data_IF_443497011615
#
_entry.id   IF_443497011615
#
_cell.length_a   1.000
_cell.length_b   1.000
_cell.length_c   1.000
_cell.angle_alpha   90.00
_cell.angle_beta   90.00
_cell.angle_gamma   90.00
#
_symmetry.space_group_name_H-M   'P 1'
#
loop_
_entity.id
_entity.type
_entity.pdbx_description
1 polymer ?
#
# COMPACT_ATOMS: atom_id res chain seq x y z
N UNK A 1 -7.43 -10.78 -7.42
CA UNK A 1 -6.52 -9.36 -6.44
C UNK A 1 -7.55 -9.03 -5.46
N UNK A 2 -6.82 -8.81 -4.20
CA UNK A 2 -7.64 -8.42 -2.97
C UNK A 2 -6.83 -6.75 -2.78
N UNK A 3 -8.01 -5.62 -2.95
CA UNK A 3 -7.21 -4.40 -2.79
C UNK A 3 -7.98 -3.63 -1.38
N UNK A 4 -6.90 -2.95 -0.61
CA UNK A 4 -7.92 -2.25 0.75
C UNK A 4 -6.96 -1.91 1.38
N UNK A 5 -7.02 -0.90 2.76
CA UNK A 5 -5.98 -0.23 3.63
C UNK A 5 -5.67 -1.29 4.57
N UNK A 6 -5.97 -2.47 4.65
CA UNK A 6 -6.52 -3.46 5.82
C UNK A 6 -6.27 -4.96 5.25
N UNK A 7 -7.15 -4.98 4.17
CA UNK A 7 -6.91 -6.21 3.35
C UNK A 7 -5.74 -7.50 3.54
N UNK A 8 -4.48 -7.12 2.89
CA UNK A 8 -3.78 -7.91 3.15
C UNK A 8 -3.18 -8.61 4.95
N UNK A 9 -3.12 -7.57 5.55
CA UNK A 9 -3.38 -8.32 7.27
C UNK A 9 -4.26 -9.27 7.24
N UNK A 10 -5.38 -8.79 6.64
CA UNK A 10 -6.58 -10.15 7.03
C UNK A 10 -6.56 -11.41 6.44
N UNK A 11 -5.63 -11.28 5.69
CA UNK A 11 -5.71 -12.24 4.48
C UNK A 11 -4.04 -13.04 4.47
N UNK A 12 -3.05 -12.19 5.18
CA UNK A 12 -1.66 -12.81 5.52
C UNK A 12 -1.58 -14.56 5.32
N UNK A 13 -2.47 -15.54 5.98
CA UNK A 13 -2.18 -16.84 6.02
C UNK A 13 -2.43 -17.12 4.73
N UNK A 14 -3.06 -16.51 3.99
CA UNK A 14 -3.73 -17.55 2.32
C UNK A 14 -3.41 -16.64 1.27
N UNK A 15 -2.77 -15.43 1.18
CA UNK A 15 -2.45 -14.63 -0.01
C UNK A 15 -1.21 -15.44 -0.43
N UNK A 16 -0.93 -15.51 -1.65
CA UNK A 16 0.00 -16.16 -2.64
C UNK A 16 1.41 -15.26 -2.62
N UNK A 17 0.79 -13.94 -2.73
CA UNK A 17 1.56 -13.15 -2.87
C UNK A 17 1.03 -11.50 -2.08
N UNK A 18 1.60 -10.57 -1.08
CA UNK A 18 1.58 -10.06 -0.99
C UNK A 18 2.19 -8.76 -1.07
N UNK A 19 1.92 -7.02 -1.70
CA UNK A 19 2.40 -6.22 -2.05
C UNK A 19 1.70 -5.01 -1.24
N UNK A 20 3.13 -4.26 -1.05
CA UNK A 20 2.86 -2.61 0.14
C UNK A 20 3.13 -1.54 -1.11
N UNK A 21 2.20 -0.99 -1.18
CA UNK A 21 2.73 0.64 -2.44
C UNK A 21 3.17 1.58 -1.75
N UNK A 22 3.77 2.33 -1.53
CA UNK A 22 4.26 3.29 -0.41
C UNK A 22 4.96 4.77 -1.58
N UNK A 23 5.01 5.50 -1.43
CA UNK A 23 5.90 6.76 -1.65
C UNK A 23 6.59 7.61 -0.49
N UNK A 24 7.00 8.57 -0.12
CA UNK A 24 7.38 9.05 0.94
C UNK A 24 5.73 10.24 1.23
N UNK A 25 5.86 10.74 2.16
CA UNK A 25 4.36 11.30 3.16
C UNK A 25 4.52 12.95 1.59
N UNK A 26 5.23 13.79 1.21
CA UNK A 26 5.39 14.67 0.15
C UNK A 26 4.97 14.00 -1.05
N UNK A 27 4.87 13.05 -1.89
CA UNK A 27 4.57 12.26 -2.98
C UNK A 27 3.97 12.24 -3.19
N UNK A 28 3.05 11.67 -2.21
CA UNK A 28 2.25 11.18 -1.66
C UNK A 28 0.86 12.22 -2.38
N UNK A 29 0.99 13.17 -1.39
CA UNK A 29 -0.29 14.47 -0.70
C UNK A 29 0.03 15.42 -2.06
N UNK A 30 1.70 15.46 -2.52
CA UNK A 30 1.14 16.42 -4.08
C UNK A 30 0.48 15.55 -5.24
N UNK A 31 0.60 14.18 -5.34
CA UNK A 31 -0.78 13.69 -6.29
C UNK A 31 -1.84 13.54 -5.86
N UNK A 32 -2.34 13.83 -4.67
CA UNK A 32 -3.69 13.21 -4.35
C UNK A 32 -3.96 15.01 -4.19
N UNK A 33 -3.00 16.10 -4.17
CA UNK A 33 -3.71 17.24 -4.11
C UNK A 33 -3.65 17.86 -5.95
N UNK A 34 -2.89 17.67 -6.56
CA UNK A 34 -3.22 17.53 -8.36
C UNK A 34 -4.37 16.74 -8.46
N UNK A 35 -4.88 15.45 -8.04
CA UNK A 35 -5.70 14.76 -8.39
C UNK A 35 -7.23 15.19 -7.85
N UNK A 36 -6.84 15.63 -7.09
CA UNK A 36 -8.35 16.24 -6.24
C UNK A 36 -8.71 17.69 -6.49
N UNK A 37 -8.14 18.20 -7.10
CA UNK A 37 -7.77 19.90 -7.07
C UNK A 37 -7.87 20.69 -6.09
N UNK A 38 -6.81 20.01 -5.20
CA UNK A 38 -7.01 20.35 -3.79
C UNK A 38 -6.01 21.28 -3.20
N UNK A 39 -5.75 22.32 -2.36
CA UNK A 39 -4.42 23.07 -2.36
C UNK A 39 -3.23 21.72 -1.32
N UNK A 40 -1.59 21.85 -1.43
CA UNK A 40 -0.72 21.18 -1.05
C UNK A 40 -1.17 21.50 1.01
N UNK A 41 -1.76 22.01 1.74
CA UNK A 41 -1.85 22.41 2.99
C UNK A 41 -3.50 20.99 3.31
N UNK A 42 -4.46 21.66 2.45
CA UNK A 42 -5.69 20.58 2.63
C UNK A 42 -5.21 18.94 2.08
N UNK A 43 -4.51 18.54 1.42
CA UNK A 43 -4.08 17.37 0.77
C UNK A 43 -3.59 16.69 2.39
N UNK A 44 -2.19 17.79 2.38
CA UNK A 44 -1.51 17.04 4.09
C UNK A 44 -2.47 16.60 4.97
N UNK A 45 -3.02 17.96 5.11
CA UNK A 45 -3.61 17.52 6.42
C UNK A 45 -4.80 16.49 6.58
N UNK A 46 -5.96 16.16 5.49
CA UNK A 46 -6.74 15.15 4.99
C UNK A 46 -6.18 13.26 5.23
N UNK A 47 -4.41 13.73 4.28
CA UNK A 47 -4.25 12.52 4.73
C UNK A 47 -3.50 12.21 5.91
N UNK A 48 -2.45 12.66 6.20
CA UNK A 48 -2.12 12.45 7.99
C UNK A 48 -3.59 12.45 8.95
N UNK A 49 -4.53 13.07 8.99
CA UNK A 49 -5.48 12.49 9.73
C UNK A 49 -5.99 11.33 9.17
N UNK A 50 -6.55 11.36 8.02
CA UNK A 50 -6.91 9.79 7.90
C UNK A 50 -6.24 8.60 7.86
N UNK A 51 -4.84 8.49 7.68
CA UNK A 51 -3.63 7.87 7.64
C UNK A 51 -3.83 7.32 9.66
N UNK A 52 -3.46 8.66 10.43
CA UNK A 52 -3.65 8.20 11.72
C UNK A 52 -5.20 7.67 12.29
N UNK A 53 -6.20 7.94 11.66
CA UNK A 53 -7.83 7.63 12.21
C UNK A 53 -7.93 5.92 11.77
N UNK A 54 -7.22 5.67 10.71
CA UNK A 54 -7.14 4.20 10.13
C UNK A 54 -6.40 3.53 10.84
N UNK A 55 -5.15 3.92 11.08
CA UNK A 55 -4.38 3.22 12.09
C UNK A 55 -5.08 2.60 13.22
N UNK A 56 -5.01 4.23 14.18
CA UNK A 56 -5.80 3.87 15.44
C UNK A 56 -7.09 2.82 15.32
N UNK A 57 -7.96 3.49 14.23
CA UNK A 57 -9.16 2.40 14.19
C UNK A 57 -9.19 1.07 13.74
N UNK A 58 -7.82 0.46 13.02
CA UNK A 58 -7.54 -0.83 12.56
C UNK A 58 -7.27 -1.78 13.93
N UNK A 59 -6.09 -0.79 14.56
CA UNK A 59 -5.56 -1.49 16.09
C UNK A 59 -6.53 -1.70 17.12
N UNK A 60 -7.49 -0.63 17.27
CA UNK A 60 -8.63 -0.85 18.24
C UNK A 60 -9.62 -1.74 18.00
N UNK A 61 -9.77 -2.22 17.18
CA UNK A 61 -11.23 -2.76 16.02
C UNK A 61 -10.39 -4.30 15.92
N UNK A 62 -9.44 -4.46 15.26
CA UNK A 62 -8.82 -5.69 14.62
C UNK A 62 -7.43 -6.72 15.52
N UNK A 63 -7.14 -5.49 16.44
CA UNK A 63 -5.85 -5.72 16.88
C UNK A 63 -4.63 -5.65 16.00
N UNK A 64 -4.58 -4.98 14.70
CA UNK A 64 -3.60 -5.11 13.68
C UNK A 64 -3.09 -3.33 13.75
N UNK A 65 -1.42 -3.08 14.05
CA UNK A 65 -1.11 -2.51 13.39
C UNK A 65 -0.59 -2.35 11.94
N UNK A 66 -1.25 -1.70 10.96
CA UNK A 66 -0.68 -1.35 9.63
C UNK A 66 0.55 -0.52 9.50
N UNK A 67 1.39 -0.52 10.51
CA UNK A 67 2.87 0.19 10.27
C UNK A 67 3.41 -0.90 10.47
N UNK A 68 3.38 -2.27 10.65
CA UNK A 68 4.23 -3.33 10.73
C UNK A 68 3.99 -4.38 9.37
N UNK A 69 4.86 -3.54 8.77
CA UNK A 69 4.66 -4.07 6.81
C UNK A 69 5.71 -4.67 7.03
N UNK A 70 6.28 -5.67 7.82
CA UNK A 70 7.74 -6.70 7.70
C UNK A 70 7.13 -7.92 7.06
N UNK A 71 6.09 -8.25 7.45
CA UNK A 71 4.94 -9.96 6.36
C UNK A 71 5.05 -9.87 5.06
N UNK A 72 5.04 -8.39 4.48
CA UNK A 72 5.03 -8.57 2.87
C UNK A 72 5.87 -8.91 2.10
N UNK A 73 5.63 -9.63 1.27
CA UNK A 73 6.69 -10.00 -0.03
C UNK A 73 8.14 -9.19 -0.57
N UNK A 74 6.84 -8.16 -0.76
CA UNK A 74 7.20 -7.02 -2.14
C UNK A 74 6.86 -5.68 -0.76
N UNK A 75 7.57 -4.86 -1.03
CA UNK A 75 7.44 -3.34 -0.20
C UNK A 75 8.15 -2.47 -1.63
N UNK A 76 7.23 -1.66 -2.12
CA UNK A 76 7.44 -1.09 -3.69
C UNK A 76 7.27 0.49 -3.52
N UNK A 77 8.74 1.57 -2.75
CA UNK A 77 8.31 3.25 -3.10
C UNK A 77 8.60 2.92 -4.35
N UNK A 78 7.08 4.11 -5.07
CA UNK A 78 7.07 4.52 -5.82
C UNK A 78 7.60 6.12 -6.77
N UNK A 79 8.14 6.78 -5.76
CA UNK A 79 8.63 8.16 -6.10
C UNK A 79 9.53 8.14 -7.52
N UNK A 80 9.98 7.17 -7.65
CA UNK A 80 10.83 7.00 -8.63
C UNK A 80 10.44 6.36 -9.99
N UNK A 81 9.53 5.83 -9.79
CA UNK A 81 8.91 4.60 -10.86
C UNK A 81 7.73 5.42 -11.25
N UNK A 82 7.38 4.99 -12.63
CA UNK A 82 6.20 5.06 -13.39
C UNK A 82 5.39 3.81 -12.77
N UNK A 83 3.93 4.62 -13.87
CA UNK A 83 2.95 3.23 -13.27
C UNK A 83 3.43 1.65 -14.03
N UNK A 84 3.75 1.80 -15.63
CA UNK A 84 4.44 1.02 -16.17
C UNK A 84 5.72 0.72 -15.46
N UNK A 85 6.63 0.79 -15.01
CA UNK A 85 7.69 0.52 -14.57
C UNK A 85 7.73 -0.28 -12.91
N UNK A 86 6.65 0.34 -11.93
CA UNK A 86 6.13 -0.58 -11.53
C UNK A 86 5.28 -1.65 -11.04
N UNK A 87 4.14 -1.38 -12.31
CA UNK A 87 3.28 -2.18 -12.59
C UNK A 87 4.50 -3.88 -13.39
N UNK A 88 5.28 -3.92 -13.86
CA UNK A 88 6.43 -4.81 -14.37
C UNK A 88 7.28 -5.03 -12.88
N UNK A 89 7.58 -4.54 -12.09
CA UNK A 89 8.20 -5.37 -10.89
C UNK A 89 7.31 -6.27 -10.15
N UNK A 90 6.07 -5.66 -10.42
CA UNK A 90 4.88 -6.82 -9.19
C UNK A 90 4.51 -7.76 -10.24
N UNK A 91 4.63 -7.56 -11.56
CA UNK A 91 4.38 -8.84 -12.52
C UNK A 91 4.99 -9.35 -12.61
N UNK A 92 6.51 -9.40 -12.56
CA UNK A 92 7.60 -9.86 -12.18
C UNK A 92 7.48 -11.27 -11.11
N UNK A 93 7.37 -10.31 -10.10
CA UNK A 93 7.02 -11.00 -8.18
C UNK A 93 5.96 -11.69 -8.87
N UNK A 94 4.65 -11.56 -9.37
CA UNK A 94 3.75 -12.44 -9.21
C UNK A 94 3.74 -13.80 -10.26
N UNK A 95 4.48 -13.49 -11.50
CA UNK A 95 4.90 -14.67 -12.27
C UNK A 95 5.49 -15.58 -11.84
N UNK A 96 6.94 -15.48 -11.12
CA UNK A 96 7.71 -16.06 -10.56
C UNK A 96 6.44 -16.84 -9.30
N UNK A 97 5.96 -16.28 -8.76
CA UNK A 97 5.39 -16.96 -7.21
C UNK A 97 4.13 -17.74 -7.93
N UNK A 98 3.12 -17.15 -8.95
CA UNK A 98 1.97 -18.13 -9.41
C UNK A 98 2.71 -18.96 -10.34
N UNK A 99 3.19 -19.17 -10.70
CA UNK A 99 3.99 -20.06 -12.01
C UNK A 99 4.58 -21.26 -10.91
N UNK A 100 5.01 -21.35 -9.83
CA UNK A 100 5.35 -22.23 -9.42
C UNK A 100 4.20 -23.23 -8.56
N UNK A 101 3.98 -24.49 -9.29
CA UNK A 101 2.78 -25.40 -8.82
C UNK A 101 3.01 -25.41 -7.17
N UNK A 102 1.81 -25.10 -6.46
CA UNK A 102 1.51 -25.24 -5.19
C UNK A 102 1.73 -26.58 -4.59
N UNK A 103 2.97 -26.77 -3.90
CA UNK A 103 3.74 -28.47 -3.20
C UNK A 103 2.35 -29.27 -2.79
#
# INVERSE_FOLDING_TARGET
>A
VIDGHLTAWIVKDIADLSVYVTAPLIVRVKRIAERDGKSLKEAFYETVTREFSQRKRFLEIYGIDITDISWFDLVINTEKFSVEETFKLIDMAASKILRKPKP
#
